data_IF_420991107846
#
_entry.id   IF_420991107846
#
_cell.length_a   1.000
_cell.length_b   1.000
_cell.length_c   1.000
_cell.angle_alpha   90.00
_cell.angle_beta   90.00
_cell.angle_gamma   90.00
#
_symmetry.space_group_name_H-M   'P 1'
#
loop_
_entity.id
_entity.type
_entity.pdbx_description
1 polymer ?
#
# COMPACT_ATOMS: atom_id res chain seq x y z
N UNK A 1 -15.78 -16.74 -1.48
CA UNK A 1 -15.20 -17.89 -0.14
C UNK A 1 -14.47 -18.89 -0.80
N UNK A 2 -13.25 -19.54 -0.49
CA UNK A 2 -13.02 -20.66 -1.42
C UNK A 2 -12.28 -21.51 -0.30
N UNK A 3 -13.19 -22.97 -0.12
CA UNK A 3 -12.48 -23.58 0.85
C UNK A 3 -11.09 -24.22 1.08
N UNK A 4 -10.67 -24.53 1.65
CA UNK A 4 -9.37 -25.10 1.39
C UNK A 4 -8.75 -25.64 2.84
N UNK A 5 -7.96 -26.91 2.87
CA UNK A 5 -7.72 -27.61 4.37
C UNK A 5 -6.65 -27.40 4.68
N UNK A 6 -6.31 -25.97 4.86
CA UNK A 6 -5.26 -25.46 5.33
C UNK A 6 -5.52 -25.17 6.93
N UNK A 7 -4.87 -25.18 7.71
CA UNK A 7 -4.77 -24.32 9.34
C UNK A 7 -5.12 -22.37 8.95
N UNK A 8 -4.42 -22.21 7.93
CA UNK A 8 -4.28 -20.37 7.76
C UNK A 8 -5.45 -19.80 6.82
N UNK A 9 -5.83 -18.94 6.59
CA UNK A 9 -6.74 -18.26 5.67
C UNK A 9 -5.60 -17.01 5.42
N UNK A 10 -5.85 -17.27 3.66
CA UNK A 10 -5.20 -16.17 3.23
C UNK A 10 -6.23 -15.10 2.76
N UNK A 11 -6.66 -14.03 3.12
CA UNK A 11 -7.49 -12.69 2.51
C UNK A 11 -7.05 -11.69 1.55
N UNK A 12 -7.13 -11.46 0.50
CA UNK A 12 -6.57 -10.91 -0.38
C UNK A 12 -8.34 -9.58 -0.59
N UNK A 13 -7.75 -8.30 -0.41
CA UNK A 13 -8.69 -7.28 -0.97
C UNK A 13 -7.98 -6.54 -2.15
N UNK A 14 -9.21 -6.32 -3.14
CA UNK A 14 -8.85 -5.34 -4.34
C UNK A 14 -9.72 -4.38 -4.79
N UNK A 15 -8.82 -3.57 -5.23
CA UNK A 15 -9.59 -2.63 -6.13
C UNK A 15 -9.22 -2.01 -7.33
N UNK A 16 -9.72 -1.09 -8.03
CA UNK A 16 -8.71 -1.04 -9.26
C UNK A 16 -8.48 0.69 -8.42
N UNK A 17 -7.04 0.73 -8.73
CA UNK A 17 -6.13 1.72 -8.59
C UNK A 17 -5.98 3.12 -8.98
N UNK A 18 -4.88 3.25 -10.02
CA UNK A 18 -4.12 3.94 -10.59
C UNK A 18 -3.24 3.39 -11.68
N UNK A 19 -3.42 4.06 -12.63
CA UNK A 19 -1.71 4.63 -13.99
C UNK A 19 -0.85 4.82 -13.70
N UNK A 20 0.57 4.66 -13.82
CA UNK A 20 1.85 4.97 -13.51
C UNK A 20 1.75 6.80 -14.05
N UNK A 21 0.87 7.20 -15.03
CA UNK A 21 0.98 8.51 -14.92
C UNK A 21 -0.18 9.32 -14.55
N UNK A 22 -0.77 8.82 -13.31
CA UNK A 22 -2.00 9.57 -12.82
C UNK A 22 -1.17 10.67 -11.96
N UNK A 23 -1.82 11.50 -11.63
CA UNK A 23 -1.54 12.93 -10.73
C UNK A 23 -1.58 12.54 -9.55
N UNK A 24 -2.03 11.57 -8.94
CA UNK A 24 -2.69 11.13 -7.83
C UNK A 24 -1.01 10.22 -7.24
N UNK A 25 -0.07 10.17 -7.88
CA UNK A 25 0.68 8.56 -7.97
C UNK A 25 1.36 9.24 -6.68
N UNK A 26 2.47 10.17 -6.37
CA UNK A 26 2.83 10.46 -5.14
C UNK A 26 2.02 10.29 -4.05
N UNK A 27 1.27 11.21 -3.60
CA UNK A 27 0.13 10.94 -2.54
C UNK A 27 -0.39 9.67 -2.58
N UNK A 28 -0.52 8.54 -3.45
CA UNK A 28 -1.08 7.46 -2.98
C UNK A 28 0.19 6.81 -2.92
N UNK A 29 1.55 6.57 -3.17
CA UNK A 29 2.93 6.03 -2.96
C UNK A 29 2.87 6.31 -1.39
N UNK A 30 3.21 7.50 -0.95
CA UNK A 30 3.34 7.88 0.20
C UNK A 30 1.87 7.55 1.58
N UNK A 31 1.31 7.93 0.94
CA UNK A 31 0.02 7.28 1.84
C UNK A 31 -0.41 5.86 1.84
N UNK A 32 -0.09 4.89 1.03
CA UNK A 32 0.18 3.63 0.71
C UNK A 32 1.31 2.80 1.90
N UNK A 33 2.49 3.68 1.83
CA UNK A 33 3.79 3.36 2.94
C UNK A 33 3.08 3.56 4.33
N UNK A 34 2.26 4.58 4.41
CA UNK A 34 1.78 4.61 5.97
C UNK A 34 0.87 3.25 6.17
N UNK A 35 0.11 3.58 5.06
CA UNK A 35 -1.25 2.25 4.95
C UNK A 35 -0.79 1.00 5.57
N UNK A 36 0.26 0.62 4.78
CA UNK A 36 0.76 -0.64 4.74
C UNK A 36 1.94 -1.22 3.76
N UNK A 37 2.29 0.02 3.13
CA UNK A 37 3.43 -0.25 2.57
C UNK A 37 4.83 -0.36 3.30
N UNK A 38 4.91 0.34 4.27
CA UNK A 38 6.16 0.87 5.42
C UNK A 38 6.31 -0.65 6.33
N UNK A 39 6.00 -1.46 6.05
CA UNK A 39 6.20 -2.50 7.13
C UNK A 39 5.94 -2.57 8.37
N UNK A 40 6.60 -2.90 9.07
CA UNK A 40 5.79 -3.16 10.78
C UNK A 40 6.04 -1.59 11.17
N UNK A 41 6.27 -0.44 10.45
CA UNK A 41 5.52 0.95 11.11
C UNK A 41 4.19 0.95 10.42
N UNK A 42 3.42 0.77 9.57
CA UNK A 42 2.60 1.04 8.60
C UNK A 42 1.48 0.30 9.83
N UNK A 43 0.04 1.49 9.61
CA UNK A 43 -1.33 1.22 10.37
C UNK A 43 -1.84 0.14 10.43
N UNK A 44 -1.45 -0.76 9.11
CA UNK A 44 -2.45 -2.51 9.10
C UNK A 44 -1.01 -3.21 9.91
N UNK A 45 -0.16 -2.69 9.69
CA UNK A 45 0.97 -4.17 11.10
C UNK A 45 0.73 -3.16 12.03
N UNK A 46 0.76 -2.45 12.78
CA UNK A 46 0.27 -2.02 14.12
C UNK A 46 -0.69 -1.93 14.55
N UNK A 47 -2.06 -2.07 13.92
CA UNK A 47 -3.36 -2.16 14.41
C UNK A 47 -3.93 -3.80 14.22
N UNK A 48 -3.33 -4.61 13.05
CA UNK A 48 -3.83 -6.16 12.73
C UNK A 48 -2.50 -7.33 13.76
N UNK A 49 -1.45 -6.87 13.40
CA UNK A 49 -0.39 -7.41 14.06
C UNK A 49 -0.13 -7.21 15.38
N UNK A 50 0.80 -6.09 15.53
CA UNK A 50 0.75 -6.08 17.06
C UNK A 50 0.37 -5.32 18.22
N UNK A 51 -1.13 -5.14 17.66
CA UNK A 51 -2.16 -4.60 18.58
C UNK A 51 -3.20 -6.15 19.34
N UNK A 52 -2.97 -6.29 18.47
CA UNK A 52 -4.06 -7.88 18.33
C UNK A 52 -3.73 -9.17 18.08
N UNK A 53 -2.24 -9.57 17.21
CA UNK A 53 -1.91 -10.90 16.78
C UNK A 53 -2.89 -12.03 15.94
N UNK A 54 -3.32 -10.73 15.45
CA UNK A 54 -4.50 -11.19 13.99
C UNK A 54 -3.73 -11.84 13.18
N UNK A 55 -2.63 -11.55 12.63
CA UNK A 55 -1.94 -11.86 11.28
C UNK A 55 -0.29 -11.73 11.73
N UNK A 56 0.47 -12.75 11.40
CA UNK A 56 1.81 -13.02 10.87
C UNK A 56 2.33 -11.18 10.16
N UNK A 57 1.68 -11.45 8.96
CA UNK A 57 1.81 -10.67 8.10
C UNK A 57 0.43 -9.84 7.38
N UNK A 58 1.08 -8.63 7.12
CA UNK A 58 -0.36 -7.66 6.46
C UNK A 58 0.50 -6.25 5.64
N UNK A 59 -0.37 -6.57 4.59
CA UNK A 59 0.32 -5.01 3.61
C UNK A 59 -0.53 -4.69 2.44
N UNK A 60 -0.41 -3.59 2.19
CA UNK A 60 -0.98 -2.94 0.72
C UNK A 60 0.04 -2.42 0.12
N UNK A 61 -0.40 -2.38 -1.37
CA UNK A 61 0.24 -1.98 -2.08
C UNK A 61 -0.54 -1.56 -3.68
N UNK A 62 0.51 -0.82 -4.56
CA UNK A 62 -0.96 -0.24 -5.72
C UNK A 62 0.41 -0.97 -6.78
N UNK A 63 0.45 -1.30 -7.22
CA UNK A 63 0.50 -1.97 -8.60
C UNK A 63 0.06 -1.01 -10.22
N UNK A 64 0.73 0.48 -10.36
CA UNK A 64 0.29 1.01 -11.73
C UNK A 64 1.15 0.51 -12.61
N UNK A 65 0.45 0.87 -13.44
CA UNK A 65 0.43 -0.17 -15.17
C UNK A 65 0.71 1.18 -16.10
N UNK A 66 0.75 0.57 -16.80
CA UNK A 66 0.27 1.83 -18.51
C UNK A 66 -0.76 2.17 -18.37
N UNK A 67 -1.87 0.85 -18.33
CA UNK A 67 -3.47 1.30 -17.77
C UNK A 67 -3.57 0.75 -16.38
N UNK A 68 -4.84 1.53 -15.92
CA UNK A 68 -5.37 1.43 -14.50
C UNK A 68 -4.56 0.11 -13.53
N UNK A 69 -4.14 -0.41 -12.77
CA UNK A 69 -3.77 -1.49 -11.95
C UNK A 69 -4.45 -1.18 -10.54
N UNK A 70 -4.23 -2.42 -9.87
CA UNK A 70 -4.99 -2.41 -8.72
C UNK A 70 -4.17 -1.92 -7.78
N UNK A 71 -5.14 -1.38 -6.65
CA UNK A 71 -4.79 -0.96 -5.13
C UNK A 71 -5.59 -2.71 -4.42
N UNK A 72 -4.67 -3.18 -3.84
CA UNK A 72 -4.58 -4.66 -2.59
C UNK A 72 -4.11 -4.48 -1.63
N UNK A 73 -4.69 -5.46 -0.61
CA UNK A 73 -4.26 -5.56 0.45
C UNK A 73 -4.36 -7.21 0.78
N UNK A 74 -3.51 -7.60 1.43
CA UNK A 74 -3.24 -9.02 1.68
C UNK A 74 -2.42 -9.43 2.69
N UNK A 75 -3.62 -10.21 3.59
CA UNK A 75 -3.00 -10.38 5.07
C UNK A 75 -3.28 -12.00 5.12
N UNK A 76 -2.53 -12.87 6.16
CA UNK A 76 -2.83 -14.62 6.63
C UNK A 76 -2.90 -14.68 7.99
N UNK A 77 -4.05 -15.09 8.34
CA UNK A 77 -4.19 -15.15 9.70
C UNK A 77 -4.94 -16.57 9.79
N UNK A 78 -5.02 -17.20 11.28
CA UNK A 78 -5.82 -18.44 11.73
C UNK A 78 -7.36 -18.54 11.07
N UNK A 79 -7.98 -19.73 10.73
CA UNK A 79 -9.28 -19.57 10.60
C UNK A 79 -10.14 -19.04 11.29
N UNK A 80 -10.31 -19.05 12.64
CA UNK A 80 -10.96 -18.48 13.54
C UNK A 80 -11.12 -17.16 13.87
N UNK A 81 -10.32 -16.52 13.26
CA UNK A 81 -9.88 -15.22 13.07
C UNK A 81 -10.48 -14.31 12.10
N UNK A 82 -10.59 -15.06 10.85
CA UNK A 82 -10.46 -14.49 9.36
C UNK A 82 -11.62 -13.03 9.35
N UNK A 83 -12.92 -13.62 10.03
CA UNK A 83 -13.85 -12.67 10.16
C UNK A 83 -13.15 -11.10 11.15
N UNK A 84 -12.60 -11.51 11.67
CA UNK A 84 -12.39 -10.20 13.39
C UNK A 84 -11.14 -9.41 11.88
N UNK A 85 -10.28 -10.56 11.83
CA UNK A 85 -9.29 -9.67 10.63
C UNK A 85 -9.28 -9.38 9.38
N UNK A 86 -10.64 -9.56 8.92
CA UNK A 86 -11.21 -9.12 7.83
C UNK A 86 -11.95 -7.50 8.35
N UNK A 87 -12.83 -7.67 8.88
CA UNK A 87 -13.72 -6.02 9.80
C UNK A 87 -12.90 -5.55 9.91
N UNK A 88 -11.39 -5.50 11.24
CA UNK A 88 -10.74 -4.88 11.29
C UNK A 88 -9.85 -4.39 10.27
N UNK A 89 -9.27 -5.30 9.33
CA UNK A 89 -8.42 -4.53 7.83
C UNK A 89 -9.38 -3.58 6.90
N UNK A 90 -10.95 -3.96 7.30
CA UNK A 90 -11.94 -2.69 6.64
C UNK A 90 -12.01 -1.46 7.09
N UNK A 91 -12.19 -1.93 8.52
CA UNK A 91 -12.11 -0.25 9.23
C UNK A 91 -10.76 0.27 9.31
N UNK A 92 -9.56 -0.03 9.51
CA UNK A 92 -8.13 0.46 9.37
C UNK A 92 -8.16 1.04 7.81
N UNK A 93 -8.47 0.50 6.84
CA UNK A 93 -8.53 0.88 5.55
C UNK A 93 -9.49 2.38 5.33
N UNK A 94 -11.18 2.15 5.71
CA UNK A 94 -12.13 3.19 5.95
C UNK A 94 -11.31 4.49 6.93
N UNK A 95 -11.00 4.69 7.75
CA UNK A 95 -10.56 5.69 9.11
C UNK A 95 -9.24 6.10 8.04
N UNK A 96 -8.33 5.64 7.39
CA UNK A 96 -7.43 5.85 6.49
C UNK A 96 -7.96 6.86 5.57
N UNK A 97 -8.76 6.22 4.68
CA UNK A 97 -9.22 6.88 3.25
C UNK A 97 -10.43 8.25 4.21
N UNK A 98 -11.28 8.09 5.21
CA UNK A 98 -11.81 9.03 5.55
C UNK A 98 -10.66 10.33 6.46
N UNK A 99 -10.02 10.02 7.00
CA UNK A 99 -9.34 10.84 7.77
C UNK A 99 -8.21 11.01 7.44
N UNK A 100 -7.17 9.94 6.44
CA UNK A 100 -5.92 10.77 6.00
C UNK A 100 -5.00 10.10 6.96
N UNK A 101 -3.47 10.71 6.90
CA UNK A 101 -2.57 10.19 7.89
C UNK A 101 -2.07 11.85 8.99
N UNK A 102 -1.60 11.53 10.05
CA UNK A 102 -1.06 12.65 10.72
C UNK A 102 0.29 13.35 10.13
N UNK A 103 0.33 14.04 10.96
CA UNK A 103 1.80 15.23 10.15
C UNK A 103 3.00 14.09 10.51
N UNK A 104 2.79 13.48 11.88
CA UNK A 104 4.38 12.60 12.53
C UNK A 104 4.57 11.38 11.31
N UNK A 105 2.96 10.82 11.06
CA UNK A 105 3.26 9.26 10.15
C UNK A 105 3.72 10.15 8.31
N UNK A 106 3.37 11.20 8.15
CA UNK A 106 3.75 12.00 6.92
C UNK A 106 5.18 11.98 7.09
N UNK A 107 5.61 12.74 8.11
CA UNK A 107 7.36 13.36 8.61
C UNK A 107 7.99 11.66 8.97
N UNK A 108 7.65 10.74 9.31
CA UNK A 108 8.12 9.63 9.91
C UNK A 108 8.59 8.81 7.90
N UNK A 109 7.16 8.73 6.86
CA UNK A 109 7.17 7.88 6.03
C UNK A 109 8.31 8.88 4.65
N UNK A 110 8.02 9.92 4.75
CA UNK A 110 9.22 10.50 3.94
C UNK A 110 10.37 10.72 4.32
N UNK A 111 10.99 10.68 5.28
CA UNK A 111 12.24 9.65 5.87
C UNK A 111 12.79 8.85 5.75
N UNK A 112 11.91 7.70 5.65
CA UNK A 112 11.97 6.90 5.81
C UNK A 112 12.13 6.35 3.81
N UNK A 113 11.24 7.23 3.10
CA UNK A 113 11.51 6.44 1.60
C UNK A 113 12.74 7.71 1.09
N UNK A 114 12.75 8.48 1.28
CA UNK A 114 13.95 9.56 1.33
C UNK A 114 15.42 9.08 1.70
N UNK A 115 15.21 8.93 2.61
CA UNK A 115 16.65 8.38 3.43
C UNK A 115 16.86 6.92 2.81
N UNK A 116 16.08 6.14 2.53
CA UNK A 116 16.02 4.89 2.17
C UNK A 116 16.49 4.55 0.53
N UNK A 117 15.94 5.88 0.06
CA UNK A 117 16.12 5.57 -1.59
C UNK A 117 18.32 5.74 -2.15
N UNK A 118 19.17 5.59 -1.27
CA UNK A 118 20.24 5.50 -2.09
C UNK A 118 20.60 3.89 -1.69
N UNK A 119 19.70 2.94 -1.04
CA UNK A 119 19.73 1.55 -1.25
C UNK A 119 19.09 1.09 -2.26
N UNK A 120 18.11 2.02 -2.90
CA UNK A 120 17.23 1.68 -4.01
C UNK A 120 18.01 1.51 -5.30
N UNK A 121 19.18 1.82 -5.84
CA UNK A 121 20.10 2.28 -6.36
C UNK A 121 21.77 2.14 -6.01
N UNK A 122 21.97 1.71 -5.55
CA UNK A 122 23.53 1.25 -4.64
C UNK A 122 23.92 0.01 -5.60
N UNK A 123 23.20 -0.58 -6.63
CA UNK A 123 23.73 -1.68 -7.78
C UNK A 123 23.34 -1.25 -8.95
N UNK A 124 24.67 -1.83 -9.80
CA UNK A 124 23.87 -2.02 -11.47
C UNK A 124 22.74 -2.29 -11.53
N UNK A 125 22.45 -3.76 -10.92
CA UNK A 125 20.97 -4.29 -11.23
C UNK A 125 19.57 -3.42 -10.42
N UNK A 126 20.26 -3.06 -9.56
CA UNK A 126 19.16 -1.76 -9.29
C UNK A 126 18.92 -0.80 -10.14
N UNK A 127 19.80 -0.08 -10.58
CA UNK A 127 20.18 1.15 -11.54
C UNK A 127 19.60 0.40 -12.72
N UNK A 128 19.94 -0.59 -13.20
CA UNK A 128 19.17 -0.83 -14.75
C UNK A 128 17.84 -1.55 -14.08
N UNK A 129 17.07 -1.89 -12.97
CA UNK A 129 15.59 -1.76 -12.93
C UNK A 129 15.54 -0.33 -12.94
N UNK A 130 15.73 0.75 -12.69
CA UNK A 130 14.92 2.07 -12.46
C UNK A 130 15.11 2.50 -14.08
N UNK A 131 16.15 2.02 -15.05
CA UNK A 131 16.53 2.42 -16.27
C UNK A 131 15.51 2.05 -16.99
N UNK A 132 15.18 0.72 -16.84
CA UNK A 132 14.21 -0.16 -17.58
C UNK A 132 12.65 0.39 -17.12
N UNK A 133 12.12 0.73 -16.12
CA UNK A 133 10.90 1.62 -15.68
C UNK A 133 11.15 2.99 -16.39
N UNK A 134 11.87 3.90 -16.51
CA UNK A 134 12.01 5.21 -17.26
C UNK A 134 11.78 4.97 -18.47
N UNK A 135 12.29 4.06 -18.96
CA UNK A 135 12.34 3.85 -20.50
C UNK A 135 11.14 3.22 -20.69
N UNK A 136 10.13 2.45 -20.20
CA UNK A 136 8.65 1.49 -20.42
C UNK A 136 7.83 2.27 -20.60
N UNK A 137 8.17 3.30 -19.20
CA UNK A 137 6.89 3.96 -19.05
C UNK A 137 6.79 5.40 -19.74
N UNK A 138 8.19 5.87 -20.26
CA UNK A 138 8.70 7.49 -21.02
C UNK A 138 8.46 8.67 -19.99
N UNK A 139 9.66 8.12 -18.70
CA UNK A 139 9.75 9.03 -18.02
C UNK A 139 10.69 9.52 -18.38
N UNK A 140 10.74 11.51 -17.52
CA UNK A 140 12.10 12.08 -18.20
C UNK A 140 13.11 11.16 -17.73
N UNK A 141 14.51 11.61 -17.91
CA UNK A 141 15.98 11.48 -17.91
C UNK A 141 15.69 12.03 -16.25
N UNK A 142 15.39 13.05 -15.89
CA UNK A 142 15.31 13.11 -14.64
C UNK A 142 14.62 12.64 -13.30
N UNK A 143 13.77 11.43 -13.59
CA UNK A 143 12.98 11.06 -12.93
C UNK A 143 13.96 10.84 -11.38
N UNK A 144 14.34 10.45 -11.04
CA UNK A 144 14.94 9.62 -9.82
C UNK A 144 15.38 11.06 -8.83
N UNK A 145 15.70 11.89 -9.01
CA UNK A 145 15.92 13.53 -8.99
C UNK A 145 14.41 14.07 -8.53
N UNK A 146 13.65 14.26 -9.37
CA UNK A 146 12.25 14.57 -9.44
C UNK A 146 11.42 13.32 -8.55
N UNK A 147 11.38 12.17 -8.53
CA UNK A 147 10.98 11.45 -7.58
C UNK A 147 11.23 11.59 -6.30
N UNK A 148 12.39 12.33 -5.71
CA UNK A 148 12.73 12.52 -4.29
C UNK A 148 11.81 13.60 -4.29
N UNK A 149 12.07 14.81 -4.97
CA UNK A 149 11.04 16.13 -4.41
C UNK A 149 9.77 15.78 -4.75
N UNK A 150 8.92 14.97 -5.60
CA UNK A 150 7.76 14.71 -5.43
C UNK A 150 7.25 14.25 -3.67
N UNK A 151 8.21 13.40 -3.60
CA UNK A 151 7.93 12.65 -2.25
C UNK A 151 7.65 13.78 -1.45
N UNK A 152 8.74 14.91 -1.39
CA UNK A 152 8.90 15.62 -0.47
C UNK A 152 7.80 16.80 -0.72
N UNK A 153 7.25 17.05 -1.34
CA UNK A 153 6.12 18.02 -1.42
C UNK A 153 5.12 17.62 -1.12
N UNK A 154 4.49 16.05 -1.08
CA UNK A 154 3.30 15.63 -0.45
C UNK A 154 2.70 16.09 0.41
N UNK A 155 1.36 16.53 0.63
CA UNK A 155 0.86 17.04 1.82
C UNK A 155 0.09 16.04 2.21
N UNK A 156 -0.74 15.98 3.91
CA UNK A 156 -1.33 15.09 4.34
C UNK A 156 -2.77 15.03 4.00
N UNK A 157 -3.18 16.93 3.34
CA UNK A 157 -4.53 16.63 2.73
C UNK A 157 -4.57 16.10 1.10
N UNK A 158 -3.16 16.38 0.82
CA UNK A 158 -3.08 15.85 -0.75
C UNK A 158 -3.15 14.32 -0.95
N UNK A 159 -2.55 13.23 0.76
CA UNK A 159 -2.89 12.31 0.11
C UNK A 159 -4.19 11.82 1.05
N UNK A 160 -4.78 12.32 1.56
CA UNK A 160 -6.60 12.09 2.35
C UNK A 160 -7.36 12.23 0.81
N UNK A 161 -6.96 13.69 0.33
CA UNK A 161 -7.90 13.43 -1.06
C UNK A 161 -7.59 12.98 -2.35
N UNK A 162 -6.88 12.18 -2.52
CA UNK A 162 -6.65 11.24 -3.31
C UNK A 162 -7.12 10.54 -3.03
N UNK A 163 -7.04 9.45 -1.80
CA UNK A 163 -7.32 8.45 -1.28
C UNK A 163 -9.11 8.54 -1.15
N UNK A 164 -9.46 9.72 -0.93
CA UNK A 164 -10.87 9.66 -1.19
C UNK A 164 -11.69 9.27 -2.58
N UNK A 165 -11.00 10.08 -3.36
CA UNK A 165 -10.89 9.87 -4.67
C UNK A 165 -10.74 8.49 -5.73
N UNK A 166 -10.02 8.11 -4.91
CA UNK A 166 -9.63 6.84 -5.28
C UNK A 166 -10.14 5.47 -5.06
N UNK A 167 -10.18 5.22 -3.97
CA UNK A 167 -10.49 4.46 -2.92
C UNK A 167 -11.79 4.22 -2.51
N UNK A 168 -12.55 3.14 -2.80
CA UNK A 168 -14.20 2.98 -2.09
C UNK A 168 -13.85 2.05 -1.16
N UNK A 169 -13.75 1.90 0.25
CA UNK A 169 -13.54 0.92 1.20
C UNK A 169 -14.47 -0.61 0.43
N UNK A 170 -15.89 -0.06 0.82
CA UNK A 170 -17.60 -0.47 0.40
C UNK A 170 -17.28 -1.45 -0.74
N UNK A 171 -16.46 -1.12 -1.62
CA UNK A 171 -16.46 -1.65 -3.37
C UNK A 171 -15.48 -2.81 -3.27
N UNK A 172 -14.59 -3.01 -2.08
CA UNK A 172 -13.55 -3.91 -2.49
C UNK A 172 -14.24 -5.39 -2.99
N UNK A 173 -13.38 -5.90 -3.63
CA UNK A 173 -13.62 -7.37 -4.24
C UNK A 173 -12.58 -8.02 -2.76
N UNK A 174 -13.40 -8.90 -2.55
CA UNK A 174 -12.97 -9.64 -1.56
C UNK A 174 -13.03 -11.46 -1.37
N UNK A 175 -11.60 -11.74 -1.92
CA UNK A 175 -11.32 -13.51 -1.54
C UNK A 175 -11.07 -13.84 -0.19
N UNK A 176 -11.20 -14.76 0.02
CA UNK A 176 -10.96 -15.62 1.37
C UNK A 176 -10.73 -17.50 0.60
N UNK A 177 -9.31 -17.76 1.23
CA UNK A 177 -9.15 -18.85 0.75
C UNK A 177 -8.88 -19.51 1.66
N UNK A 178 -9.77 -20.83 2.69
CA UNK A 178 -9.32 -21.60 3.49
C UNK A 178 -10.14 -21.31 4.88
N UNK A 179 -10.94 -20.14 4.48
CA UNK A 179 -11.80 -20.15 6.07
C UNK A 179 -13.43 -20.53 5.50
N UNK A 180 -13.46 -21.83 5.25
CA UNK A 180 -14.72 -22.37 5.28
C UNK A 180 -15.11 -23.66 5.90
N UNK A 181 -16.18 -23.54 7.18
CA UNK A 181 -16.45 -25.15 7.01
C UNK A 181 -17.05 -26.04 5.48
#
# INVERSE_FOLDING_TARGET
>A
RIPHPATQSHIQLAYPGLRRSDPDYFPLLVGNHILGGGGFVSRLMEEIRQKRGLAYSVYSFFSPYQEQGPFQIGLQTKKEQSEEALALTHKVLKDFVDQGPTEDELTAAKQNIIGGFPLRIDSNSKILGFLSVIGFYRLPLTYLTDYLEAVEAVTTEQIRQAFQRRIQPDGMVTVIVGAIE
#
